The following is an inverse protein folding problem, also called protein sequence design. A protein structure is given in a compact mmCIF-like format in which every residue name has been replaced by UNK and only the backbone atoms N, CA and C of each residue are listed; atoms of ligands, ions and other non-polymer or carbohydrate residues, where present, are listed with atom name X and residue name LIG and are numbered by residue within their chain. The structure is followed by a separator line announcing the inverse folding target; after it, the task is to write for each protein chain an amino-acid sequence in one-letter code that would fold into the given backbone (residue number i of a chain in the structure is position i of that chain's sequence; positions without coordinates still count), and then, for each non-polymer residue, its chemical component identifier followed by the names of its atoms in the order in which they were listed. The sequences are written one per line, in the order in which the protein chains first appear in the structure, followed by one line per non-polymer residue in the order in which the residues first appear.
data_IF_481143058568
#
_entry.id   IF_481143058568
#
_cell.length_a   1.000
_cell.length_b   1.000
_cell.length_c   1.000
_cell.angle_alpha   90.00
_cell.angle_beta   90.00
_cell.angle_gamma   90.00
#
_symmetry.space_group_name_H-M   'P 1'
#
loop_
_entity.id
_entity.type
_entity.pdbx_description
1 polymer ?
#
# COMPACT_ATOMS: atom_id res chain seq x y z
N UNK A 1 68.50 4.64 -32.36
CA UNK A 1 68.01 5.86 -31.61
C UNK A 1 66.38 5.30 -31.62
N UNK A 2 65.58 5.14 -30.38
CA UNK A 2 64.33 5.25 -30.49
C UNK A 2 63.36 6.17 -30.83
N UNK A 3 62.44 4.65 -31.44
CA UNK A 3 61.02 5.41 -31.82
C UNK A 3 59.71 5.34 -30.72
N UNK A 4 59.55 6.44 -30.53
CA UNK A 4 58.40 7.07 -29.46
C UNK A 4 57.00 6.12 -29.82
N UNK A 5 56.47 5.25 -29.46
CA UNK A 5 55.07 4.50 -29.25
C UNK A 5 54.45 5.97 -28.70
N UNK A 6 53.58 6.48 -29.11
CA UNK A 6 52.48 7.28 -28.40
C UNK A 6 51.25 6.53 -28.28
N UNK A 7 50.93 5.82 -26.84
CA UNK A 7 49.53 4.72 -26.62
C UNK A 7 48.64 5.96 -26.20
N UNK A 8 47.74 6.75 -26.52
CA UNK A 8 46.56 7.26 -26.00
C UNK A 8 45.61 6.49 -25.42
N UNK A 9 45.91 6.46 -24.23
CA UNK A 9 45.15 5.76 -23.18
C UNK A 9 43.18 6.81 -23.54
N UNK A 10 42.53 6.15 -23.84
CA UNK A 10 40.84 6.55 -23.66
C UNK A 10 40.63 6.88 -22.40
N UNK A 11 40.23 7.66 -21.66
CA UNK A 11 39.91 7.40 -20.21
C UNK A 11 38.03 7.68 -20.37
N UNK A 12 37.55 6.65 -20.62
CA UNK A 12 36.07 6.84 -20.34
C UNK A 12 35.64 7.24 -18.53
N UNK A 13 35.41 8.53 -18.78
CA UNK A 13 35.01 9.42 -17.58
C UNK A 13 33.45 8.94 -17.24
N UNK A 14 33.03 7.81 -16.53
CA UNK A 14 32.14 7.07 -15.72
C UNK A 14 31.54 8.52 -15.29
N UNK A 15 30.46 9.24 -15.56
CA UNK A 15 29.58 10.63 -14.89
C UNK A 15 29.02 9.58 -13.97
N UNK A 16 29.48 9.61 -12.50
CA UNK A 16 28.78 9.53 -11.10
C UNK A 16 27.71 10.02 -11.36
N UNK A 17 26.60 10.41 -11.72
CA UNK A 17 25.20 11.30 -12.01
C UNK A 17 25.02 10.83 -10.32
N UNK A 18 25.14 11.49 -8.92
CA UNK A 18 24.82 11.37 -7.67
C UNK A 18 23.10 11.24 -7.96
N UNK A 19 22.58 10.41 -7.30
CA UNK A 19 21.04 9.85 -6.58
C UNK A 19 20.21 11.21 -6.32
N UNK A 20 19.76 11.96 -7.58
CA UNK A 20 19.10 13.00 -6.32
C UNK A 20 18.20 12.51 -5.32
N UNK A 21 18.24 12.25 -4.34
CA UNK A 21 17.31 11.84 -3.48
C UNK A 21 16.09 13.36 -3.27
N UNK A 22 14.83 12.39 -3.41
CA UNK A 22 13.66 13.63 -3.10
C UNK A 22 13.92 13.59 -1.54
N UNK A 23 12.66 14.70 -1.04
CA UNK A 23 12.57 14.89 0.57
C UNK A 23 11.38 15.18 0.16
N UNK A 24 10.23 14.00 -0.05
CA UNK A 24 9.18 14.13 0.11
C UNK A 24 7.94 14.30 1.07
N UNK A 25 7.51 15.57 1.19
CA UNK A 25 6.05 15.47 2.15
C UNK A 25 5.29 15.78 0.82
N UNK A 26 3.97 14.88 1.46
CA UNK A 26 3.00 15.05 0.70
C UNK A 26 1.65 15.93 1.67
N UNK A 27 0.67 16.68 0.59
CA UNK A 27 -1.11 17.07 1.15
C UNK A 27 -1.70 16.48 0.26
N UNK A 28 -3.34 15.90 0.68
CA UNK A 28 -3.79 16.24 0.68
C UNK A 28 -4.65 16.34 -1.05
N UNK A 29 -4.16 17.31 -1.19
CA UNK A 29 -4.68 18.08 -2.71
C UNK A 29 -3.35 17.06 -3.84
N UNK A 30 -2.36 17.20 -3.23
CA UNK A 30 -1.43 16.23 -3.73
C UNK A 30 -1.76 14.92 -4.34
N UNK A 31 -2.09 14.43 -2.77
CA UNK A 31 -2.95 12.68 -3.09
C UNK A 31 -3.51 12.90 -4.35
N UNK A 32 -4.97 13.61 -3.83
CA UNK A 32 -5.83 13.50 -5.52
C UNK A 32 -5.36 14.06 -6.56
N UNK A 33 -5.07 14.81 -6.34
CA UNK A 33 -4.00 15.11 -8.25
C UNK A 33 -3.20 14.02 -8.42
N UNK A 34 -2.59 13.22 -7.78
CA UNK A 34 -1.78 11.97 -8.14
C UNK A 34 -2.42 10.80 -8.88
N UNK A 35 -3.57 10.41 -7.75
CA UNK A 35 -4.94 9.79 -7.91
C UNK A 35 -5.65 9.86 -8.62
N UNK A 36 -5.86 11.16 -9.34
CA UNK A 36 -6.58 11.29 -10.62
C UNK A 36 -6.17 11.44 -11.90
N UNK A 37 -4.47 11.72 -11.78
CA UNK A 37 -3.41 11.75 -12.70
C UNK A 37 -3.17 9.89 -13.31
N UNK A 38 -3.19 9.01 -12.31
CA UNK A 38 -2.92 7.95 -12.17
C UNK A 38 -4.27 7.09 -12.52
N UNK A 39 -5.69 7.56 -12.67
CA UNK A 39 -7.01 6.58 -12.53
C UNK A 39 -7.39 5.94 -13.98
N UNK A 40 -6.31 6.59 -15.16
CA UNK A 40 -7.04 5.90 -16.33
C UNK A 40 -6.30 4.34 -16.07
N UNK A 41 -5.05 4.19 -15.58
CA UNK A 41 -4.12 3.27 -15.54
C UNK A 41 -5.04 2.37 -14.75
N UNK A 42 -5.29 3.05 -13.44
CA UNK A 42 -5.47 2.03 -12.08
C UNK A 42 -6.68 1.52 -11.85
N UNK A 43 -7.60 2.81 -12.48
CA UNK A 43 -8.98 2.35 -12.22
C UNK A 43 -9.51 1.28 -12.71
N UNK A 44 -9.17 0.65 -13.89
CA UNK A 44 -9.39 0.25 -15.10
C UNK A 44 -10.49 -0.33 -15.13
N UNK A 45 -11.59 0.64 -15.14
CA UNK A 45 -13.36 0.06 -15.20
C UNK A 45 -13.56 -0.84 -16.77
N UNK A 46 -14.52 -1.67 -16.06
CA UNK A 46 -15.13 -2.59 -16.83
C UNK A 46 -16.25 -2.43 -16.91
N UNK A 47 -17.27 -2.67 -17.61
CA UNK A 47 -18.55 -3.76 -17.80
C UNK A 47 -18.66 -4.96 -17.56
N UNK A 48 -18.70 -6.12 -16.29
CA UNK A 48 -18.63 -7.20 -16.18
C UNK A 48 -19.86 -8.17 -16.28
N UNK A 49 -20.78 -7.93 -15.64
CA UNK A 49 -22.33 -8.21 -16.22
C UNK A 49 -23.58 -7.25 -16.24
N UNK A 50 -24.39 -8.30 -16.00
CA UNK A 50 -25.96 -7.73 -15.36
C UNK A 50 -26.63 -8.07 -14.36
N UNK A 51 -27.13 -6.97 -13.84
CA UNK A 51 -27.50 -7.13 -12.96
C UNK A 51 -29.59 -7.82 -12.41
N UNK A 52 -30.36 -8.56 -12.24
CA UNK A 52 -31.36 -8.40 -12.12
C UNK A 52 -32.23 -8.08 -10.79
N UNK A 53 -32.98 -7.06 -10.62
CA UNK A 53 -33.90 -6.57 -9.50
C UNK A 53 -35.06 -6.80 -10.18
N UNK A 54 -36.17 -6.98 -8.92
CA UNK A 54 -37.79 -6.97 -8.36
C UNK A 54 -37.98 -5.71 -7.79
N UNK A 55 -38.63 -4.77 -9.03
CA UNK A 55 -39.33 -3.26 -8.84
C UNK A 55 -40.64 -3.82 -8.54
N UNK A 56 -41.25 -3.76 -7.65
CA UNK A 56 -42.91 -4.02 -7.14
C UNK A 56 -43.09 -2.50 -6.87
N UNK A 57 -44.36 -2.13 -7.51
CA UNK A 57 -45.74 -1.49 -7.24
C UNK A 57 -46.87 -1.45 -7.31
N UNK A 58 -47.54 -0.51 -7.03
CA UNK A 58 -49.22 -1.47 -6.15
C UNK A 58 -49.41 -1.87 -7.22
N UNK A 59 -49.59 -1.51 -8.67
CA UNK A 59 -50.07 -2.06 -9.95
C UNK A 59 -49.30 -3.50 -10.21
N UNK A 60 -48.00 -4.18 -9.92
CA UNK A 60 -47.36 -5.51 -10.25
C UNK A 60 -45.77 -5.29 -10.01
N UNK A 61 -45.24 -6.11 -10.20
CA UNK A 61 -43.99 -6.50 -9.97
C UNK A 61 -42.98 -6.37 -11.65
N UNK A 62 -42.21 -5.56 -11.81
CA UNK A 62 -41.42 -6.05 -13.11
C UNK A 62 -39.98 -5.82 -12.25
N UNK A 63 -39.22 -6.85 -13.19
CA UNK A 63 -38.22 -7.16 -13.06
C UNK A 63 -37.03 -6.39 -13.92
N UNK A 64 -36.52 -5.44 -13.29
CA UNK A 64 -35.66 -4.45 -13.76
C UNK A 64 -33.89 -4.69 -13.71
N UNK A 65 -33.35 -4.54 -15.02
CA UNK A 65 -31.72 -4.30 -14.80
C UNK A 65 -30.86 -3.46 -14.86
N UNK A 66 -29.85 -3.65 -14.23
CA UNK A 66 -28.95 -2.76 -14.36
C UNK A 66 -27.44 -3.43 -14.81
N UNK A 67 -26.39 -2.62 -15.62
CA UNK A 67 -24.99 -2.95 -15.40
C UNK A 67 -24.25 -3.23 -14.63
N UNK A 68 -23.61 -4.54 -14.12
CA UNK A 68 -22.79 -4.05 -13.24
C UNK A 68 -21.26 -4.10 -13.62
N UNK A 69 -20.70 -3.20 -12.88
CA UNK A 69 -19.15 -2.47 -13.41
C UNK A 69 -18.45 -3.30 -12.37
N UNK A 70 -16.86 -3.50 -12.70
CA UNK A 70 -16.03 -3.85 -12.18
C UNK A 70 -14.90 -2.69 -12.62
N UNK A 71 -14.35 -2.21 -11.46
CA UNK A 71 -13.15 -1.37 -11.08
C UNK A 71 -11.97 -1.29 -10.33
N UNK A 72 -11.17 -0.85 -9.88
CA UNK A 72 -10.24 -0.72 -8.70
C UNK A 72 -10.63 0.80 -8.21
N UNK A 73 -11.08 1.32 -6.67
CA UNK A 73 -11.03 1.89 -5.88
C UNK A 73 -9.58 2.26 -5.18
N UNK A 74 -9.66 3.79 -5.15
CA UNK A 74 -8.26 3.81 -4.30
C UNK A 74 -8.79 3.74 -2.61
N UNK A 75 -8.87 2.55 -2.28
CA UNK A 75 -8.99 2.69 -0.64
C UNK A 75 -8.51 3.00 0.52
N UNK A 76 -6.86 3.37 0.30
CA UNK A 76 -5.96 3.37 1.16
C UNK A 76 -4.60 4.63 1.00
N UNK A 77 -4.63 5.52 1.72
CA UNK A 77 -2.73 5.69 1.53
C UNK A 77 -2.29 5.01 2.62
N UNK A 78 -1.05 4.24 2.43
CA UNK A 78 -0.62 3.83 2.89
C UNK A 78 1.14 4.55 3.09
N UNK A 79 1.24 4.98 3.78
CA UNK A 79 2.73 5.77 4.17
C UNK A 79 3.81 5.17 4.86
N UNK A 80 4.92 4.78 4.77
CA UNK A 80 6.29 4.60 5.62
C UNK A 80 6.88 5.35 5.52
N UNK A 81 7.53 5.38 6.68
CA UNK A 81 8.37 6.50 7.70
C UNK A 81 9.37 6.01 8.46
N UNK A 82 10.16 6.73 9.10
CA UNK A 82 11.55 6.43 10.11
C UNK A 82 11.00 7.19 11.46
N UNK A 83 10.45 8.14 11.35
CA UNK A 83 10.64 8.57 12.85
C UNK A 83 8.63 8.79 13.60
N UNK A 84 8.41 7.79 14.16
CA UNK A 84 7.07 7.74 15.18
C UNK A 84 6.79 9.40 14.91
N UNK A 85 5.77 9.52 14.59
CA UNK A 85 4.52 10.73 14.38
C UNK A 85 5.44 11.39 13.09
N UNK A 86 5.77 10.77 12.49
CA UNK A 86 6.68 11.81 11.64
C UNK A 86 6.18 11.57 9.83
N UNK A 87 5.05 11.47 10.12
CA UNK A 87 4.23 10.52 8.87
C UNK A 87 4.46 11.67 7.88
N UNK A 88 4.66 11.60 6.06
CA UNK A 88 4.93 11.84 5.06
C UNK A 88 3.62 13.37 4.85
N UNK A 89 2.43 12.54 5.29
CA UNK A 89 1.13 13.54 4.75
C UNK A 89 1.15 14.56 5.60
N UNK A 90 1.29 15.57 5.36
CA UNK A 90 1.17 16.47 5.92
C UNK A 90 0.23 17.04 7.19
N UNK A 91 -0.99 16.89 6.72
CA UNK A 91 -2.34 17.03 7.39
C UNK A 91 -2.58 15.76 8.38
N UNK A 92 -2.04 14.47 8.58
CA UNK A 92 -1.98 13.20 8.77
C UNK A 92 -1.38 13.02 10.03
N UNK A 93 -0.36 13.78 9.84
CA UNK A 93 1.15 14.08 10.54
C UNK A 93 0.53 15.27 11.76
N UNK A 94 -0.01 16.31 11.14
CA UNK A 94 -0.16 17.10 12.60
C UNK A 94 -1.93 16.65 13.12
N UNK A 95 -2.39 15.78 12.92
CA UNK A 95 -3.26 15.38 13.78
C UNK A 95 -2.94 14.07 14.29
N UNK A 96 -2.66 13.16 13.64
CA UNK A 96 -2.44 11.91 14.48
C UNK A 96 -1.04 11.73 15.04
N UNK A 97 0.24 12.43 14.55
CA UNK A 97 1.33 12.48 15.13
C UNK A 97 1.43 12.72 16.68
N UNK A 98 1.08 13.89 17.36
CA UNK A 98 1.09 13.88 18.88
C UNK A 98 0.29 13.01 19.30
N UNK A 99 -0.64 12.33 18.99
CA UNK A 99 -1.46 10.99 19.16
C UNK A 99 -0.71 9.94 19.53
N UNK A 100 0.48 9.52 18.67
CA UNK A 100 1.12 8.47 18.50
C UNK A 100 2.17 8.12 19.42
N UNK A 101 2.73 9.97 19.21
CA UNK A 101 4.21 10.17 20.05
C UNK A 101 3.46 9.63 21.43
N UNK A 102 2.10 10.01 21.76
CA UNK A 102 1.37 10.07 23.58
C UNK A 102 1.32 8.55 23.73
N UNK A 103 1.14 7.91 22.83
CA UNK A 103 0.29 6.70 23.09
C UNK A 103 1.21 5.37 23.16
N UNK A 104 2.39 5.69 21.99
CA UNK A 104 3.42 4.96 22.50
C UNK A 104 4.39 5.70 23.72
N UNK A 105 4.40 6.55 24.07
CA UNK A 105 5.13 7.04 25.65
C UNK A 105 4.50 5.94 26.40
N UNK A 106 3.09 6.52 26.29
CA UNK A 106 2.35 5.91 27.57
C UNK A 106 1.96 4.00 27.65
N UNK A 107 1.86 3.89 27.00
CA UNK A 107 1.61 2.16 26.36
C UNK A 107 2.47 1.65 26.65
N UNK A 108 3.98 2.31 25.47
CA UNK A 108 5.23 1.46 25.43
C UNK A 108 5.74 1.36 26.76
N UNK A 109 6.22 3.16 27.21
CA UNK A 109 6.65 3.12 28.44
C UNK A 109 6.18 3.07 29.50
N UNK A 110 5.14 2.17 29.55
CA UNK A 110 4.46 1.54 31.26
C UNK A 110 4.68 0.32 30.72
N UNK A 111 4.75 -0.50 29.98
CA UNK A 111 4.47 -2.15 29.81
C UNK A 111 5.66 -2.53 29.23
N UNK A 112 6.86 -2.02 27.99
CA UNK A 112 8.04 -2.66 27.79
C UNK A 112 8.33 -1.43 28.00
N UNK A 113 9.73 -1.67 28.25
CA UNK A 113 11.15 -1.05 28.75
C UNK A 113 12.44 -1.06 27.38
N UNK A 114 11.11 -0.47 26.38
CA UNK A 114 11.91 -0.80 24.90
C UNK A 114 12.20 1.31 24.52
N UNK A 115 13.24 1.31 23.86
CA UNK A 115 13.34 2.87 23.61
C UNK A 115 11.80 3.55 22.86
N UNK A 116 11.70 4.11 23.16
CA UNK A 116 10.21 5.03 22.71
C UNK A 116 11.02 5.83 21.22
N UNK A 117 12.15 5.94 21.62
CA UNK A 117 13.01 6.97 20.57
C UNK A 117 12.88 5.79 18.71
N UNK A 118 12.89 6.97 18.23
CA UNK A 118 12.32 6.16 16.31
C UNK A 118 13.67 5.02 16.38
N UNK A 119 13.63 4.04 16.15
CA UNK A 119 14.45 2.93 15.06
C UNK A 119 14.34 3.76 14.28
N UNK A 120 15.53 4.48 14.29
CA UNK A 120 15.65 5.65 12.60
C UNK A 120 15.98 4.71 11.80
N UNK A 121 15.98 5.02 10.39
CA UNK A 121 16.89 4.46 9.64
C UNK A 121 18.07 3.63 9.39
N UNK A 122 18.48 3.13 10.85
CA UNK A 122 19.50 2.59 11.36
C UNK A 122 19.55 1.75 12.32
N UNK A 123 19.54 0.54 12.78
CA UNK A 123 20.69 -0.18 13.81
C UNK A 123 21.00 -2.02 13.40
N UNK A 124 21.45 -1.85 12.67
CA UNK A 124 23.07 -2.83 12.94
C UNK A 124 24.41 -1.65 12.74
N UNK A 125 25.57 -1.68 13.80
CA UNK A 125 26.77 -1.55 12.99
C UNK A 125 27.24 -0.21 14.03
N UNK A 126 27.89 -0.04 14.64
CA UNK A 126 28.79 1.26 15.70
C UNK A 126 29.25 2.06 14.90
N UNK A 127 29.90 2.08 13.69
CA UNK A 127 30.84 2.54 12.55
C UNK A 127 30.16 3.13 11.69
N UNK A 128 30.45 3.91 11.15
CA UNK A 128 30.26 4.53 9.26
C UNK A 128 30.47 3.73 8.47
N UNK A 129 31.05 2.47 8.85
CA UNK A 129 31.40 1.25 7.33
C UNK A 129 30.92 -0.09 7.95
N UNK A 130 29.61 -0.45 9.01
CA UNK A 130 28.75 -1.41 8.83
C UNK A 130 28.05 -1.21 7.61
N UNK A 131 27.80 -2.61 7.24
CA UNK A 131 26.54 -2.71 6.29
C UNK A 131 25.27 -2.51 7.04
N UNK A 132 24.69 -1.59 6.75
CA UNK A 132 22.83 -1.47 7.31
C UNK A 132 21.65 -2.10 6.95
N UNK A 133 21.61 -3.39 6.80
CA UNK A 133 20.77 -3.70 5.36
C UNK A 133 19.15 -4.39 6.60
N UNK A 134 19.01 -3.63 7.73
CA UNK A 134 18.14 -4.22 8.62
C UNK A 134 17.79 -2.39 8.98
N UNK A 135 16.85 -2.08 8.65
CA UNK A 135 15.76 -1.13 8.64
C UNK A 135 14.59 -1.35 9.23
N UNK A 136 14.39 -0.40 10.27
CA UNK A 136 12.81 -0.21 10.84
C UNK A 136 12.26 1.04 10.07
N UNK A 137 10.92 0.65 9.98
CA UNK A 137 9.73 1.69 9.10
C UNK A 137 8.31 1.79 10.35
N UNK A 138 7.85 2.85 10.69
CA UNK A 138 6.61 2.81 11.25
C UNK A 138 6.18 3.17 10.02
N UNK A 139 4.40 2.76 10.18
CA UNK A 139 3.58 2.65 8.80
C UNK A 139 2.08 3.03 9.46
N UNK A 140 1.52 3.53 8.69
CA UNK A 140 0.33 4.25 8.29
C UNK A 140 -0.96 3.68 7.26
N UNK A 141 -1.88 2.89 7.38
CA UNK A 141 -3.20 3.04 6.60
C UNK A 141 -4.18 3.30 6.98
N UNK A 142 -4.36 4.77 6.17
CA UNK A 142 -5.19 5.80 6.16
C UNK A 142 -6.42 5.78 5.35
N UNK A 143 -7.63 5.87 5.27
CA UNK A 143 -8.86 6.11 4.25
C UNK A 143 -8.27 6.91 3.05
N UNK A 144 -7.96 6.61 1.81
CA UNK A 144 -7.70 7.52 1.04
C UNK A 144 -9.18 8.64 0.82
N UNK A 145 -8.44 9.85 0.69
CA UNK A 145 -9.37 11.20 0.50
C UNK A 145 -10.73 11.09 -0.44
N UNK A 146 -10.44 10.27 -1.54
CA UNK A 146 -11.49 9.98 -2.31
C UNK A 146 -12.77 8.94 -2.66
N UNK A 147 -12.58 8.23 -1.24
CA UNK A 147 -12.96 7.04 -0.80
C UNK A 147 -14.45 6.69 -0.68
N UNK A 148 -15.35 8.12 0.17
CA UNK A 148 -16.20 9.06 0.60
C UNK A 148 -16.78 9.53 -0.65
N UNK A 149 -16.18 9.50 -1.73
CA UNK A 149 -16.62 10.21 -3.24
C UNK A 149 -16.71 9.31 -3.90
N UNK A 150 -16.52 8.38 -3.74
CA UNK A 150 -16.78 7.02 -4.77
C UNK A 150 -18.24 6.62 -4.07
N UNK A 151 -18.48 6.95 -2.74
CA UNK A 151 -20.11 6.60 -2.82
C UNK A 151 -21.26 7.59 -3.12
N UNK A 152 -20.74 8.56 -3.20
CA UNK A 152 -21.55 9.99 -3.74
C UNK A 152 -21.59 10.14 -5.23
N UNK A 153 -21.28 9.44 -5.81
CA UNK A 153 -20.68 9.18 -7.32
C UNK A 153 -21.86 7.31 -7.89
N UNK A 154 -21.82 6.59 -7.31
CA UNK A 154 -22.06 5.24 -6.71
C UNK A 154 -23.93 5.44 -7.20
N UNK A 155 -24.68 6.51 -6.92
CA UNK A 155 -26.01 6.57 -7.34
C UNK A 155 -25.84 6.84 -8.46
N UNK A 156 -24.89 6.80 -9.50
CA UNK A 156 -25.00 7.55 -10.80
C UNK A 156 -25.16 5.64 -11.85
N UNK A 157 -24.65 4.93 -10.61
CA UNK A 157 -24.25 3.56 -11.42
C UNK A 157 -22.82 3.10 -11.76
N UNK A 158 -21.91 3.81 -11.91
CA UNK A 158 -20.67 4.03 -12.82
C UNK A 158 -19.61 3.53 -12.02
N UNK A 159 -19.45 3.98 -10.40
CA UNK A 159 -18.36 4.05 -9.56
C UNK A 159 -19.12 3.22 -8.32
N UNK A 160 -18.58 2.17 -7.79
CA UNK A 160 -18.52 1.42 -6.18
C UNK A 160 -18.20 2.22 -5.44
N UNK A 161 -19.47 2.19 -4.25
CA UNK A 161 -18.74 2.73 -3.11
C UNK A 161 -17.55 1.68 -2.31
N UNK A 162 -16.60 2.63 -1.84
CA UNK A 162 -15.36 1.56 -1.05
C UNK A 162 -15.64 1.59 0.17
N UNK A 163 -14.74 0.56 0.55
CA UNK A 163 -15.55 -0.16 2.01
C UNK A 163 -14.36 0.79 2.90
N UNK A 164 -13.61 2.11 2.57
CA UNK A 164 -13.22 3.08 3.55
C UNK A 164 -13.74 4.12 3.67
N UNK A 165 -13.62 4.72 4.87
CA UNK A 165 -13.74 6.31 4.98
C UNK A 165 -12.33 7.35 4.74
N UNK A 166 -13.15 8.65 4.06
CA UNK A 166 -11.88 9.22 3.67
C UNK A 166 -11.24 9.82 5.13
N UNK A 167 -9.86 9.59 5.44
CA UNK A 167 -9.22 10.28 6.61
C UNK A 167 -9.35 9.47 7.77
N UNK A 168 -10.03 8.12 7.69
CA UNK A 168 -9.96 7.21 8.66
C UNK A 168 -8.70 6.37 8.93
N UNK A 169 -8.08 6.51 10.15
CA UNK A 169 -6.31 5.69 10.41
C UNK A 169 -7.71 4.23 10.78
N UNK A 170 -6.84 3.48 9.56
CA UNK A 170 -7.19 1.80 9.89
C UNK A 170 -6.22 1.03 10.46
N UNK A 171 -4.97 1.28 10.60
CA UNK A 171 -3.73 1.41 10.96
C UNK A 171 -2.77 1.91 11.44
N UNK A 172 -2.42 2.35 12.54
CA UNK A 172 -1.11 2.96 12.81
C UNK A 172 0.09 2.10 13.72
N UNK A 173 1.45 1.84 13.39
CA UNK A 173 2.56 1.51 13.72
C UNK A 173 2.49 1.63 15.06
N UNK A 174 2.48 2.83 15.58
CA UNK A 174 2.88 3.40 16.49
C UNK A 174 1.68 2.79 17.77
N UNK A 175 0.57 2.72 17.68
CA UNK A 175 -0.18 1.96 18.39
C UNK A 175 0.02 0.47 18.38
N UNK A 176 0.52 0.16 17.66
CA UNK A 176 0.25 -1.33 17.68
C UNK A 176 1.78 -1.95 18.05
N UNK A 177 2.35 -1.31 18.80
CA UNK A 177 4.03 -1.67 18.88
C UNK A 177 4.94 -2.70 19.38
N UNK A 178 3.56 -3.65 20.10
CA UNK A 178 3.71 -5.29 20.51
C UNK A 178 3.97 -5.84 19.20
N UNK A 179 3.28 -6.42 18.17
CA UNK A 179 3.89 -6.61 17.24
C UNK A 179 4.21 -6.00 16.03
N UNK A 180 4.16 -4.91 15.74
CA UNK A 180 5.16 -3.85 15.22
C UNK A 180 6.29 -3.92 15.44
N UNK A 181 6.83 -3.80 17.01
CA UNK A 181 7.73 -3.52 16.92
C UNK A 181 8.96 -4.95 17.72
N UNK A 182 8.20 -5.86 18.04
CA UNK A 182 8.50 -7.17 18.65
C UNK A 182 8.37 -8.18 17.94
N UNK A 183 8.24 -7.97 16.58
CA UNK A 183 7.24 -9.06 16.06
C UNK A 183 6.13 -10.15 16.88
N UNK A 184 5.81 -9.74 17.71
CA UNK A 184 4.97 -10.95 18.60
C UNK A 184 3.36 -10.70 18.73
N UNK A 185 2.34 -11.41 18.08
CA UNK A 185 2.76 -12.71 18.33
C UNK A 185 3.34 -13.37 16.68
N UNK A 186 3.36 -12.16 15.57
CA UNK A 186 3.36 -12.89 14.30
C UNK A 186 4.35 -13.76 13.81
N UNK A 187 5.93 -13.75 14.99
CA UNK A 187 7.12 -14.55 14.65
C UNK A 187 6.39 -16.00 14.55
N UNK A 188 5.36 -16.64 15.36
CA UNK A 188 4.79 -17.61 15.86
C UNK A 188 4.29 -18.24 14.25
N UNK A 189 3.97 -17.53 13.23
CA UNK A 189 3.43 -17.86 12.07
C UNK A 189 4.23 -18.65 11.35
N UNK A 190 4.07 -19.95 10.50
CA UNK A 190 5.10 -20.26 9.70
C UNK A 190 5.49 -20.00 8.63
N UNK A 191 5.29 -18.90 8.05
CA UNK A 191 5.56 -17.52 6.83
C UNK A 191 6.67 -17.11 7.75
N UNK A 192 6.68 -16.78 9.12
CA UNK A 192 8.02 -16.30 9.66
C UNK A 192 9.20 -17.05 9.49
N UNK A 193 9.16 -18.67 9.39
CA UNK A 193 10.37 -19.39 9.55
C UNK A 193 10.91 -19.92 8.39
N UNK A 194 9.74 -19.96 7.25
CA UNK A 194 9.85 -20.85 6.30
C UNK A 194 10.20 -19.63 4.79
N UNK A 195 11.40 -19.71 4.63
CA UNK A 195 11.89 -18.94 3.64
C UNK A 195 11.19 -19.39 2.31
N UNK A 196 10.39 -18.42 1.03
CA UNK A 196 9.33 -18.78 0.38
C UNK A 196 8.03 -18.70 0.41
N UNK A 197 7.23 -18.77 1.57
CA UNK A 197 6.54 -19.11 2.26
C UNK A 197 5.85 -17.29 2.06
N UNK A 198 4.96 -17.11 1.27
CA UNK A 198 4.53 -15.34 2.07
C UNK A 198 5.34 -14.45 1.45
N UNK A 199 6.01 -14.43 0.32
CA UNK A 199 7.29 -13.83 0.12
C UNK A 199 7.54 -12.35 -0.78
N UNK A 200 7.54 -11.25 -0.83
CA UNK A 200 7.02 -10.15 -1.93
C UNK A 200 8.33 -10.64 -2.92
N UNK A 201 8.10 -10.99 -4.18
CA UNK A 201 9.18 -11.63 -5.34
C UNK A 201 8.95 -12.78 -5.33
N UNK A 202 10.29 -13.06 -5.92
CA UNK A 202 10.42 -14.71 -6.76
C UNK A 202 11.25 -15.28 -5.74
N UNK A 203 11.09 -15.99 -4.56
CA UNK A 203 12.14 -16.76 -4.10
C UNK A 203 13.01 -17.71 -4.77
N UNK A 204 13.83 -18.38 -4.58
CA UNK A 204 14.70 -17.41 -4.45
C UNK A 204 15.77 -16.72 -5.13
N UNK A 205 15.52 -16.52 -6.35
CA UNK A 205 16.57 -15.73 -7.25
C UNK A 205 16.09 -13.92 -7.11
N UNK A 206 14.99 -13.57 -6.57
CA UNK A 206 14.92 -12.49 -6.17
C UNK A 206 13.95 -12.31 -5.30
N UNK A 207 13.95 -11.51 -4.25
CA UNK A 207 12.97 -11.50 -3.03
C UNK A 207 13.51 -10.24 -2.45
N UNK A 208 12.11 -9.64 -2.37
CA UNK A 208 12.02 -7.65 -1.48
C UNK A 208 12.28 -8.32 0.34
N UNK A 209 11.67 -9.53 0.58
CA UNK A 209 11.52 -10.27 1.87
C UNK A 209 10.20 -10.48 2.03
N UNK A 210 10.29 -11.47 3.16
CA UNK A 210 8.64 -11.96 3.78
C UNK A 210 7.77 -11.03 4.25
N UNK A 211 6.62 -11.48 3.98
CA UNK A 211 5.32 -10.93 5.02
C UNK A 211 5.64 -10.49 5.88
N UNK A 212 5.72 -12.20 6.58
CA UNK A 212 5.55 -12.56 7.89
C UNK A 212 6.81 -12.36 8.25
N UNK A 213 7.57 -12.14 9.85
CA UNK A 213 6.19 -11.36 10.69
C UNK A 213 5.80 -10.07 10.16
N UNK A 214 4.76 -9.82 10.37
CA UNK A 214 4.04 -8.76 9.94
C UNK A 214 4.93 -7.05 10.61
N UNK A 215 5.71 -7.47 10.43
CA UNK A 215 6.73 -5.99 11.15
C UNK A 215 7.42 -4.65 10.62
N UNK A 216 7.79 -3.94 11.31
CA UNK A 216 8.38 -2.98 11.22
C UNK A 216 9.47 -2.99 10.56
N UNK A 217 10.26 -4.06 11.46
CA UNK A 217 11.80 -4.58 10.49
C UNK A 217 11.79 -5.01 9.13
N UNK A 218 12.68 -5.03 8.57
CA UNK A 218 13.22 -5.51 6.89
C UNK A 218 14.51 -5.45 6.67
N UNK A 219 14.67 -6.86 6.21
CA UNK A 219 16.05 -6.91 5.95
C UNK A 219 16.36 -6.97 4.26
N UNK A 220 16.44 -5.37 3.88
CA UNK A 220 17.18 -5.36 2.45
C UNK A 220 17.75 -3.89 2.62
N UNK A 221 18.67 -3.73 1.32
CA UNK A 221 20.11 -2.94 1.24
C UNK A 221 19.28 -2.12 0.44
N UNK A 222 18.06 -2.01 0.03
CA UNK A 222 17.22 -0.63 -0.93
C UNK A 222 16.09 -0.72 -0.27
N UNK A 223 16.36 0.51 0.46
CA UNK A 223 15.29 1.28 0.83
C UNK A 223 14.15 1.61 0.98
N UNK A 224 13.84 1.60 -0.33
CA UNK A 224 12.24 1.88 -1.32
C UNK A 224 11.93 0.33 -1.49
N UNK A 225 12.58 -0.43 -1.65
CA UNK A 225 12.09 -1.91 -0.93
C UNK A 225 11.23 -2.56 -0.12
N UNK A 226 12.59 -2.09 1.25
CA UNK A 226 11.81 -2.33 2.66
C UNK A 226 10.62 -1.38 3.19
N UNK A 227 10.22 -0.39 2.40
CA UNK A 227 9.40 0.75 2.44
C UNK A 227 7.93 0.03 1.83
N UNK A 228 8.09 -0.54 0.60
CA UNK A 228 7.55 -0.76 -0.17
C UNK A 228 6.80 -2.05 0.64
N UNK A 229 7.50 -3.49 1.62
CA UNK A 229 7.52 -4.22 2.03
C UNK A 229 6.33 -4.26 3.22
N UNK A 230 6.90 -2.65 4.11
CA UNK A 230 6.63 -2.78 4.93
C UNK A 230 4.49 -1.86 5.05
N UNK A 231 4.53 -1.06 3.75
CA UNK A 231 3.48 -0.55 3.10
C UNK A 231 2.13 -2.23 2.92
N UNK A 232 2.74 -3.02 2.25
CA UNK A 232 2.34 -4.39 1.92
C UNK A 232 1.96 -5.06 3.31
N UNK A 233 2.44 -5.06 4.11
CA UNK A 233 2.49 -5.88 5.65
C UNK A 233 0.99 -4.93 6.48
N UNK A 234 1.13 -3.56 6.26
CA UNK A 234 0.15 -3.30 6.53
C UNK A 234 -1.16 -2.88 5.78
N UNK A 235 -0.82 -3.30 4.68
CA UNK A 235 -2.40 -3.95 3.76
C UNK A 235 -2.40 -5.12 3.97
N UNK A 236 -2.05 -6.14 4.41
CA UNK A 236 -2.47 -7.26 4.44
C UNK A 236 -3.34 -7.67 5.59
N UNK A 237 -2.73 -6.49 7.09
CA UNK A 237 -3.18 -6.41 8.46
C UNK A 237 -4.76 -6.10 8.26
N UNK A 238 -4.63 -4.73 7.44
CA UNK A 238 -6.06 -4.20 7.33
C UNK A 238 -7.25 -4.82 6.68
N UNK A 239 -6.49 -5.67 5.15
CA UNK A 239 -7.42 -6.08 4.31
C UNK A 239 -7.90 -7.50 4.78
N UNK A 240 -7.53 -8.03 6.84
CA UNK A 240 -7.97 -9.09 6.65
C UNK A 240 -9.01 -8.97 8.39
N UNK A 241 -9.58 -9.91 9.07
CA UNK A 241 -10.21 -9.85 10.33
C UNK A 241 -9.67 -10.59 10.93
N UNK A 242 -9.62 -10.40 12.24
CA UNK A 242 -8.77 -10.73 13.60
C UNK A 242 -7.33 -11.07 13.45
N UNK A 243 -7.09 -10.01 12.56
CA UNK A 243 -5.29 -10.20 13.22
C UNK A 243 -4.53 -9.74 14.54
N UNK A 244 -3.76 -10.63 14.63
CA UNK A 244 -2.88 -9.87 16.05
C UNK A 244 -2.35 -9.03 16.11
N UNK A 245 -3.12 -7.77 15.51
CA UNK A 245 -2.71 -6.31 15.89
C UNK A 245 -3.67 -5.43 16.39
N UNK A 246 -3.54 -4.41 16.52
CA UNK A 246 -3.91 -2.93 16.91
C UNK A 246 -4.68 -2.15 15.95
N UNK A 247 -5.61 -2.50 15.39
CA UNK A 247 -6.16 -1.77 13.68
C UNK A 247 -7.49 -2.06 13.72
N UNK A 248 -8.45 -1.70 12.41
CA UNK A 248 -9.51 -1.49 12.47
C UNK A 248 -9.29 -2.31 10.90
N UNK A 249 -10.02 -3.50 10.66
CA UNK A 249 -10.21 -4.20 9.48
C UNK A 249 -11.02 -3.10 8.63
N UNK A 250 -11.09 -3.15 7.25
CA UNK A 250 -11.38 -2.61 6.24
C UNK A 250 -12.61 -3.76 5.78
N UNK A 251 -13.59 -3.40 6.28
CA UNK A 251 -15.00 -3.97 6.01
C UNK A 251 -15.80 -3.51 5.68
N UNK A 252 -16.62 -3.79 4.82
CA UNK A 252 -17.78 -3.14 3.76
C UNK A 252 -18.69 -3.25 4.41
N UNK A 253 -20.15 -1.71 4.53
CA UNK A 253 -21.16 -1.79 5.01
C UNK A 253 -21.76 -2.29 3.19
N UNK A 254 -23.13 -2.78 3.18
CA UNK A 254 -23.52 -2.88 2.26
C UNK A 254 -24.46 -1.49 1.86
N UNK A 255 -23.77 -0.71 0.83
CA UNK A 255 -24.63 0.69 0.43
C UNK A 255 -25.74 0.84 -0.47
N UNK A 256 -25.94 1.79 -1.20
CA UNK A 256 -26.73 2.02 -2.04
C UNK A 256 -26.70 1.17 -3.75
N UNK A 257 -26.73 -0.23 -3.02
CA UNK A 257 -26.92 -1.11 -4.04
C UNK A 257 -26.27 -2.59 -3.83
N UNK A 258 -26.21 -3.71 -4.85
CA UNK A 258 -24.79 -4.61 -4.81
C UNK A 258 -23.73 -4.76 -4.99
N UNK A 259 -23.35 -4.51 -3.54
CA UNK A 259 -21.64 -4.40 -4.03
C UNK A 259 -20.90 -5.73 -3.51
N UNK A 260 -19.96 -6.25 -4.49
CA UNK A 260 -19.03 -7.50 -4.46
C UNK A 260 -17.39 -6.55 -3.79
N UNK A 261 -17.48 -7.05 -2.42
CA UNK A 261 -15.87 -6.48 -2.11
C UNK A 261 -15.18 -7.29 -2.57
N UNK A 262 -13.70 -6.74 -2.74
CA UNK A 262 -12.30 -7.69 -2.86
C UNK A 262 -12.29 -8.70 -1.42
N UNK A 263 -11.36 -9.58 -1.75
CA UNK A 263 -10.82 -10.05 -0.69
C UNK A 263 -9.61 -9.54 -0.31
N UNK A 264 -9.00 -10.30 0.94
CA UNK A 264 -7.60 -10.27 1.61
C UNK A 264 -6.61 -9.47 0.50
N UNK A 265 -6.03 -8.89 0.95
CA UNK A 265 -4.53 -8.20 0.06
C UNK A 265 -3.02 -9.56 0.03
N UNK A 266 -3.13 -9.73 -1.16
CA UNK A 266 -2.41 -11.05 -1.53
C UNK A 266 -1.15 -10.33 -2.36
N UNK A 267 0.36 -10.21 -1.90
CA UNK A 267 1.51 -9.80 -2.21
C UNK A 267 1.52 -10.94 -4.05
N UNK A 268 1.88 -9.49 -4.84
CA UNK A 268 2.04 -9.81 -6.22
C UNK A 268 0.69 -10.45 -6.94
N UNK A 269 -0.14 -10.40 -6.12
CA UNK A 269 -1.72 -10.99 -6.87
C UNK A 269 -2.41 -9.38 -7.44
N UNK A 270 -2.40 -9.21 -8.44
CA UNK A 270 -3.21 -7.86 -9.09
C UNK A 270 -4.34 -8.13 -8.72
N UNK A 271 -4.95 -9.18 -8.66
CA UNK A 271 -6.79 -9.17 -8.59
C UNK A 271 -6.62 -9.17 -7.07
N UNK A 272 -6.21 -8.84 -6.14
CA UNK A 272 -6.28 -8.53 -4.43
C UNK A 272 -6.06 -6.93 -4.43
N UNK A 273 -5.03 -6.21 -5.22
CA UNK A 273 -4.83 -5.10 -5.34
C UNK A 273 -3.58 -4.93 -5.94
N UNK A 274 -3.33 -3.71 -5.62
CA UNK A 274 -2.09 -2.87 -6.72
C UNK A 274 -1.85 -1.70 -6.31
N UNK A 275 -0.53 -0.87 -6.08
CA UNK A 275 -0.18 -0.21 -5.66
C UNK A 275 0.68 1.02 -6.10
N UNK A 276 0.39 2.47 -6.10
CA UNK A 276 0.26 3.33 -6.93
C UNK A 276 1.29 4.55 -6.16
N UNK A 277 2.33 4.96 -6.56
CA UNK A 277 3.76 5.46 -5.80
C UNK A 277 3.14 7.28 -5.86
N UNK A 278 2.96 7.91 -4.67
CA UNK A 278 2.64 8.62 -4.07
C UNK A 278 4.14 9.51 -4.29
N UNK A 279 5.07 9.16 -3.35
CA UNK A 279 6.18 9.27 -2.73
C UNK A 279 7.15 8.56 -2.80
N UNK A 280 8.40 8.91 -3.17
CA UNK A 280 9.12 10.03 -3.40
C UNK A 280 8.78 10.77 -4.80
N UNK A 281 8.31 9.74 -5.66
CA UNK A 281 8.29 9.63 -6.83
C UNK A 281 7.10 9.87 -7.30
N UNK A 282 6.20 10.32 -7.58
CA UNK A 282 4.99 10.02 -8.23
C UNK A 282 4.60 9.21 -9.46
N UNK A 283 3.72 8.00 -9.33
CA UNK A 283 3.51 7.34 -10.81
C UNK A 283 1.99 7.22 -10.79
N UNK A 284 2.15 7.43 -12.28
CA UNK A 284 0.64 7.22 -12.84
C UNK A 284 -0.02 6.22 -13.20
N UNK A 285 1.29 4.64 -12.96
CA UNK A 285 0.89 3.70 -13.36
C UNK A 285 0.59 3.06 -12.04
N UNK A 286 -0.07 1.35 -11.93
CA UNK A 286 0.01 1.15 -10.93
C UNK A 286 0.55 -0.53 -10.86
N UNK A 287 1.18 -0.97 -10.29
CA UNK A 287 1.17 -2.59 -9.69
C UNK A 287 1.45 -3.18 -8.70
N UNK A 288 1.55 -4.03 -8.45
CA UNK A 288 2.03 -5.46 -7.36
C UNK A 288 3.23 -4.73 -7.57
N UNK A 289 3.91 -4.95 -5.64
CA UNK A 289 5.41 -4.91 -5.40
C UNK A 289 5.91 -6.25 -5.68
N UNK A 290 6.95 -6.46 -5.57
CA UNK A 290 8.43 -7.92 -6.01
C UNK A 290 8.20 -8.11 -7.77
N UNK A 291 8.31 -7.06 -7.96
CA UNK A 291 8.86 -6.91 -9.28
C UNK A 291 10.11 -7.36 -9.83
N UNK A 292 10.26 -7.99 -10.99
CA UNK A 292 11.32 -9.04 -10.61
C UNK A 292 12.35 -7.77 -12.02
N UNK A 293 13.57 -7.53 -11.12
CA UNK A 293 14.37 -6.28 -11.51
C UNK A 293 15.77 -6.78 -11.70
N UNK A 294 16.23 -8.11 -11.65
CA UNK A 294 17.46 -8.49 -11.44
C UNK A 294 18.28 -7.90 -13.10
N UNK A 295 17.18 -8.17 -13.80
CA UNK A 295 18.21 -7.22 -15.14
C UNK A 295 18.05 -5.81 -15.53
N UNK A 296 17.37 -5.00 -14.29
CA UNK A 296 17.72 -3.64 -14.47
C UNK A 296 19.03 -3.35 -14.05
N UNK A 297 18.87 -2.17 -14.70
CA UNK A 297 21.04 -1.48 -14.50
C UNK A 297 20.62 -0.86 -12.82
N UNK A 298 19.59 -0.27 -12.79
CA UNK A 298 19.28 0.46 -11.56
C UNK A 298 18.29 -0.24 -10.47
N UNK A 299 17.87 -1.13 -10.84
CA UNK A 299 16.66 -2.17 -9.64
C UNK A 299 15.63 -1.12 -9.57
N UNK A 300 14.66 -1.77 -9.08
CA UNK A 300 13.19 -0.87 -9.04
C UNK A 300 13.60 0.23 -7.77
N UNK A 301 14.65 0.25 -6.94
CA UNK A 301 15.30 1.40 -5.97
C UNK A 301 15.02 2.53 -6.60
N UNK A 302 15.75 2.47 -7.88
CA UNK A 302 16.76 3.40 -8.87
C UNK A 302 15.35 4.55 -9.01
N UNK A 303 15.94 6.23 -8.43
CA UNK A 303 15.23 6.99 -8.89
C UNK A 303 14.41 7.40 -7.41
N UNK A 304 13.59 6.22 -7.09
CA UNK A 304 12.83 6.19 -6.18
C UNK A 304 13.32 6.62 -4.17
N UNK A 305 15.19 6.85 -3.97
CA UNK A 305 15.09 7.06 -2.58
C UNK A 305 14.62 8.60 -2.47
N UNK A 306 14.13 8.15 -1.09
CA UNK A 306 13.48 9.27 -0.34
C UNK A 306 15.16 9.79 0.60
N UNK A 307 16.09 10.80 0.89
CA UNK A 307 16.65 10.82 1.90
C UNK A 307 16.42 10.71 3.18
N UNK A 308 15.19 11.49 3.36
CA UNK A 308 14.81 11.60 4.77
C UNK A 308 13.55 10.11 4.97
N UNK A 309 13.52 8.91 3.81
CA UNK A 309 13.37 7.70 4.25
C UNK A 309 11.74 7.39 4.22
N UNK A 310 10.94 8.49 3.45
CA UNK A 310 9.40 8.74 3.65
C UNK A 310 9.22 8.40 2.13
N UNK A 311 7.78 7.53 2.75
CA UNK A 311 7.78 7.34 1.18
C UNK A 311 5.60 7.25 1.41
N UNK A 312 5.20 6.62 0.01
CA UNK A 312 3.72 6.70 0.52
C UNK A 312 3.27 6.04 -0.87
N UNK A 313 1.96 5.15 -0.48
CA UNK A 313 1.24 4.82 -2.02
C UNK A 313 -0.35 4.67 -1.38
N UNK A 314 -0.88 4.91 -2.92
CA UNK A 314 -1.77 4.49 -3.08
C UNK A 314 -2.24 3.44 -2.88
N UNK A 315 -3.06 2.38 -2.66
CA UNK A 315 -3.91 0.75 -2.49
C UNK A 315 -4.92 1.03 -3.37
N UNK A 316 -4.87 0.40 -4.52
CA UNK A 316 -6.14 0.18 -5.27
C UNK A 316 -6.71 -1.14 -5.22
N UNK A 317 -7.88 -1.46 -4.91
CA UNK A 317 -8.52 -2.28 -4.78
C UNK A 317 -9.85 -2.77 -5.57
N UNK A 318 -10.47 -4.12 -6.38
CA UNK A 318 -11.14 -4.29 -6.94
C UNK A 318 -12.13 -4.86 -6.48
N UNK A 319 -13.07 -3.88 -6.98
CA UNK A 319 -14.89 -3.77 -6.58
C UNK A 319 -15.54 -4.24 -7.81
N UNK A 320 -16.91 -4.84 -7.20
CA UNK A 320 -17.84 -5.19 -8.58
C UNK A 320 -19.23 -4.57 -8.04
N UNK A 321 -19.85 -3.88 -7.94
CA UNK A 321 -20.90 -3.31 -8.01
C UNK A 321 -22.61 -3.41 -9.12
N UNK A 322 -23.64 -3.18 -8.57
CA UNK A 322 -24.77 -3.07 -9.38
C UNK A 322 -25.49 -1.55 -8.57
N UNK A 323 -25.91 -1.14 -9.82
CA UNK A 323 -27.02 0.27 -9.54
C UNK A 323 -28.67 -0.42 -9.12
N UNK A 324 -28.41 -0.44 -7.99
CA UNK A 324 -29.89 -0.66 -7.32
C UNK A 324 -31.14 -0.02 -8.47
N UNK A 325 -32.31 -0.82 -8.93
CA UNK A 325 -32.76 -0.40 -9.57
C UNK A 325 -34.27 -1.10 -8.84
N UNK A 326 -34.44 -1.91 -8.26
CA UNK A 326 -36.01 -2.60 -7.45
C UNK A 326 -35.36 -2.40 -6.06
N UNK A 327 -36.42 -2.89 -5.19
CA UNK A 327 -36.56 -3.31 -3.87
C UNK A 327 -35.63 -4.28 -3.52
N UNK A 328 -35.81 -5.77 -4.32
CA UNK A 328 -34.51 -6.49 -3.92
C UNK A 328 -33.64 -7.03 -5.34
N UNK A 329 -32.49 -7.76 -4.73
CA UNK A 329 -31.79 -8.00 -5.41
C UNK A 329 -31.93 -9.40 -6.04
N UNK A 330 -32.20 -10.12 -7.14
CA UNK A 330 -32.63 -11.16 -7.95
C UNK A 330 -31.24 -12.41 -7.52
N UNK A 331 -30.28 -11.94 -8.64
CA UNK A 331 -29.11 -12.68 -9.24
C UNK A 331 -28.15 -11.82 -9.99
N UNK A 332 -26.87 -11.56 -10.36
CA UNK A 332 -26.32 -11.59 -11.41
C UNK A 332 -25.79 -12.47 -12.23
N UNK A 333 -25.63 -11.33 -13.79
CA UNK A 333 -24.76 -12.61 -14.58
C UNK A 333 -23.72 -12.17 -14.99
N UNK A 334 -22.12 -12.55 -14.81
CA UNK A 334 -20.74 -12.62 -15.71
C UNK A 334 -20.90 -12.98 -16.66
N UNK A 335 -20.62 -11.86 -17.61
CA UNK A 335 -20.01 -12.34 -19.35
C UNK A 335 -18.47 -12.25 -19.43
N UNK A 336 -18.06 -11.88 -18.19
CA UNK A 336 -16.07 -11.91 -18.10
C UNK A 336 -15.96 -12.22 -16.70
N UNK A 337 -15.01 -12.57 -16.47
CA UNK A 337 -14.17 -12.92 -14.95
C UNK A 337 -13.66 -11.64 -14.60
N UNK A 338 -14.14 -11.29 -13.11
CA UNK A 338 -13.28 -10.15 -12.52
C UNK A 338 -13.18 -10.53 -11.07
N UNK A 339 -12.06 -9.69 -10.84
CA UNK A 339 -10.68 -9.37 -11.66
C UNK A 339 -9.89 -9.78 -12.78
N UNK A 340 -9.96 -9.29 -13.92
CA UNK A 340 -9.22 -9.53 -14.59
C UNK A 340 -7.70 -10.51 -14.55
#
# INVERSE_FOLDING_TARGET
MIRRRVITLFFSVVLWFPVTGFTGTTTTPQIVTQTTAGALMCMRWMPTGVCFWLRCSWSGCSVRTSIKVGHYNPDLVVSTYNELGGNPWVEIRATLGLAQKAAATGLLGALLPVPIDSAGNRTEGTSERDHKNLVYRETDAIGHPLSSLSGLVAGVGLLCPSQTTSFFPYFQSGLDALSWRQEIPEIFYPASFIPGLRELGTWPLQTWGGVYPRTGWTTQAEEPKAAALNAQRAGDIVTRIGQPHVYVPVTGSSGFGRVWSPGPLVEKDRTTGTWQMLLPRPEASCDVFGTNDLASLTGWGGGRVDSAGDYAWNLWRPYQCCRRRGQWFLFSIDWMSYPP
#
